data_IF_331865479185
#
_entry.id   IF_331865479185
#
_cell.length_a   1.000
_cell.length_b   1.000
_cell.length_c   1.000
_cell.angle_alpha   90.00
_cell.angle_beta   90.00
_cell.angle_gamma   90.00
#
_symmetry.space_group_name_H-M   'P 1'
#
loop_
_entity.id
_entity.type
_entity.pdbx_description
1 polymer ?
#
# COMPACT_ATOMS: atom_id res chain seq x y z
N UNK A 1 -18.86 117.79 -15.13
CA UNK A 1 -20.36 117.97 -14.62
C UNK A 1 -21.05 116.63 -14.11
N UNK A 2 -21.76 116.74 -12.73
CA UNK A 2 -23.08 116.25 -12.39
C UNK A 2 -23.37 114.64 -12.32
N UNK A 3 -23.08 113.89 -11.39
CA UNK A 3 -24.51 112.49 -10.96
C UNK A 3 -23.47 111.75 -10.16
N UNK A 4 -23.61 111.65 -9.06
CA UNK A 4 -24.55 110.78 -8.39
C UNK A 4 -24.98 109.43 -8.83
N UNK A 5 -24.85 108.44 -8.28
CA UNK A 5 -25.95 107.96 -6.77
C UNK A 5 -24.51 106.87 -6.16
N UNK A 6 -24.81 106.89 -4.74
CA UNK A 6 -24.23 105.97 -4.19
C UNK A 6 -25.49 104.97 -3.80
N UNK A 7 -25.66 103.83 -3.50
CA UNK A 7 -26.71 102.90 -2.66
C UNK A 7 -25.57 101.54 -2.15
N UNK A 8 -25.72 101.42 -0.84
CA UNK A 8 -24.99 100.55 -0.30
C UNK A 8 -26.01 99.62 -0.06
N UNK A 9 -26.04 98.14 -0.24
CA UNK A 9 -26.70 97.30 0.89
C UNK A 9 -25.68 96.17 0.62
N UNK A 10 -25.31 95.31 1.91
CA UNK A 10 -24.08 94.59 2.32
C UNK A 10 -25.34 93.12 2.39
N UNK A 11 -25.23 91.87 1.57
CA UNK A 11 -24.98 91.04 2.25
C UNK A 11 -23.76 90.20 2.50
N UNK A 12 -23.32 89.65 3.13
CA UNK A 12 -22.46 88.83 3.66
C UNK A 12 -22.46 87.07 3.68
N UNK A 13 -22.08 86.52 2.95
CA UNK A 13 -21.40 85.20 3.55
C UNK A 13 -20.27 84.60 2.94
N UNK A 14 -19.88 84.28 4.18
CA UNK A 14 -18.77 82.68 4.13
C UNK A 14 -18.38 82.26 3.17
N UNK A 15 -16.97 82.40 3.66
CA UNK A 15 -15.50 81.45 2.73
C UNK A 15 -15.97 79.45 3.02
N UNK A 16 -15.77 78.98 2.04
CA UNK A 16 -15.30 77.64 1.76
C UNK A 16 -14.61 77.03 0.80
N UNK A 17 -12.73 77.30 0.92
CA UNK A 17 -12.33 76.92 0.09
C UNK A 17 -12.02 75.22 -0.30
N UNK A 18 -12.71 74.91 -1.88
CA UNK A 18 -12.42 73.38 -1.80
C UNK A 18 -10.97 72.80 -2.33
N UNK A 19 -10.46 72.31 -1.51
CA UNK A 19 -9.23 71.52 -2.16
C UNK A 19 -9.78 70.15 -2.59
N UNK A 20 -9.29 70.18 -4.23
CA UNK A 20 -9.49 69.16 -5.40
C UNK A 20 -8.39 67.99 -4.46
N UNK A 21 -8.68 67.13 -4.24
CA UNK A 21 -8.12 65.91 -3.59
C UNK A 21 -8.54 64.81 -5.00
N UNK A 22 -7.23 64.69 -5.79
CA UNK A 22 -7.42 63.72 -6.96
C UNK A 22 -7.54 62.07 -6.12
N UNK A 23 -8.74 61.60 -6.60
CA UNK A 23 -8.92 59.93 -5.96
C UNK A 23 -7.94 58.97 -6.73
N UNK A 24 -6.98 58.77 -6.03
CA UNK A 24 -6.18 57.48 -6.63
C UNK A 24 -7.00 56.55 -6.44
N UNK A 25 -7.72 56.10 -7.34
CA UNK A 25 -8.43 55.01 -7.19
C UNK A 25 -7.16 53.30 -7.07
N UNK A 26 -7.01 52.85 -6.04
CA UNK A 26 -5.95 51.92 -5.54
C UNK A 26 -7.33 50.64 -6.05
N UNK A 27 -6.69 50.00 -7.44
CA UNK A 27 -7.03 48.59 -7.45
C UNK A 27 -6.53 47.51 -6.71
N UNK A 28 -7.31 47.57 -5.50
CA UNK A 28 -6.89 46.34 -4.73
C UNK A 28 -7.08 44.86 -5.74
N UNK A 29 -6.02 44.52 -5.94
CA UNK A 29 -6.16 43.54 -6.36
C UNK A 29 -6.15 42.44 -4.99
N UNK A 30 -7.39 42.02 -4.55
CA UNK A 30 -7.16 41.04 -3.92
C UNK A 30 -6.90 39.62 -3.98
N UNK A 31 -5.86 39.48 -3.24
CA UNK A 31 -4.80 38.21 -3.08
C UNK A 31 -6.09 36.81 -3.42
N UNK A 32 -5.68 36.10 -4.39
CA UNK A 32 -6.59 35.05 -4.70
C UNK A 32 -6.46 34.47 -3.59
N UNK A 33 -8.13 34.05 -3.06
CA UNK A 33 -8.38 33.14 -1.79
C UNK A 33 -7.83 31.98 -2.25
N UNK A 34 -6.63 31.38 -2.00
CA UNK A 34 -5.70 29.67 -1.86
C UNK A 34 -7.31 29.08 -1.46
N UNK A 35 -8.01 27.95 -2.47
CA UNK A 35 -9.18 27.39 -2.61
C UNK A 35 -8.61 25.87 -1.86
N UNK A 36 -8.59 26.03 -0.88
CA UNK A 36 -8.44 24.61 0.06
C UNK A 36 -9.69 23.64 -0.19
N UNK A 37 -9.66 22.71 -0.48
CA UNK A 37 -10.07 21.54 -1.04
C UNK A 37 -10.72 20.95 0.26
N UNK A 38 -11.91 20.87 0.69
CA UNK A 38 -12.12 20.61 2.08
C UNK A 38 -12.54 18.97 1.81
N UNK A 39 -11.63 17.76 2.84
CA UNK A 39 -12.22 16.96 2.38
C UNK A 39 -13.82 15.91 3.34
N UNK A 40 -14.29 17.26 4.66
CA UNK A 40 -15.38 16.78 5.13
C UNK A 40 -16.42 16.08 4.85
N UNK A 41 -17.03 15.87 3.68
CA UNK A 41 -17.90 15.34 2.99
C UNK A 41 -17.45 14.00 2.71
N UNK A 42 -16.46 13.80 2.11
CA UNK A 42 -15.72 12.47 1.89
C UNK A 42 -15.04 11.39 2.31
N UNK A 43 -14.90 12.33 4.09
CA UNK A 43 -14.84 11.39 4.88
C UNK A 43 -16.30 11.16 6.08
N UNK A 44 -17.39 12.22 6.36
CA UNK A 44 -18.19 11.89 6.72
C UNK A 44 -18.93 10.80 6.37
N UNK A 45 -18.45 10.38 4.69
CA UNK A 45 -19.53 9.30 4.36
C UNK A 45 -18.87 7.86 4.44
N UNK A 46 -17.32 7.99 4.97
CA UNK A 46 -16.66 7.34 4.94
C UNK A 46 -16.78 6.39 6.36
N UNK A 47 -17.32 7.19 7.50
CA UNK A 47 -17.46 7.00 8.51
C UNK A 47 -19.03 6.60 8.87
N UNK A 48 -19.96 7.09 8.16
CA UNK A 48 -21.01 7.22 8.12
C UNK A 48 -21.52 5.09 7.39
N UNK A 49 -20.20 4.88 7.20
CA UNK A 49 -20.25 3.78 6.25
C UNK A 49 -20.91 3.55 4.78
N UNK A 50 -21.64 4.77 4.20
CA UNK A 50 -21.99 5.10 3.28
C UNK A 50 -21.30 5.20 2.26
N UNK A 51 -21.07 3.72 1.92
CA UNK A 51 -19.92 3.06 0.44
C UNK A 51 -20.10 3.59 -0.90
N UNK A 52 -21.57 4.00 -0.92
CA UNK A 52 -21.51 4.38 -2.61
C UNK A 52 -21.62 6.48 -2.55
N UNK A 53 -22.03 6.65 -1.24
CA UNK A 53 -21.59 8.17 -1.31
C UNK A 53 -20.12 8.60 -0.92
N UNK A 54 -19.63 7.65 -0.32
CA UNK A 54 -17.64 7.30 0.25
C UNK A 54 -16.82 7.40 -1.28
N UNK A 55 -17.45 6.35 -2.17
CA UNK A 55 -16.62 6.52 -3.33
C UNK A 55 -17.24 7.35 -3.87
N UNK A 56 -18.05 7.78 -4.60
CA UNK A 56 -18.20 9.15 -5.38
C UNK A 56 -17.95 10.34 -4.75
N UNK A 57 -18.32 10.54 -3.53
CA UNK A 57 -17.20 12.10 -3.17
C UNK A 57 -15.45 11.89 -3.09
N UNK A 58 -15.08 10.76 -2.63
CA UNK A 58 -14.06 10.46 -2.24
C UNK A 58 -12.80 10.82 -3.77
N UNK A 59 -13.80 10.22 -4.69
CA UNK A 59 -12.80 9.84 -6.30
C UNK A 59 -13.25 11.23 -6.42
N UNK A 60 -14.10 12.13 -6.44
CA UNK A 60 -13.74 13.68 -6.60
C UNK A 60 -12.57 14.71 -5.76
N UNK A 61 -12.49 14.00 -4.98
CA UNK A 61 -11.42 14.68 -3.90
C UNK A 61 -9.97 14.32 -4.92
N UNK A 62 -10.18 13.14 -4.95
CA UNK A 62 -9.04 11.93 -5.69
C UNK A 62 -8.66 12.70 -6.94
N UNK A 63 -9.30 13.34 -7.42
CA UNK A 63 -8.85 13.14 -8.73
C UNK A 63 -8.57 15.25 -8.95
N UNK A 64 -8.95 16.06 -7.76
CA UNK A 64 -8.56 17.22 -7.73
C UNK A 64 -7.24 17.72 -7.77
N UNK A 65 -6.32 17.81 -8.61
CA UNK A 65 -5.43 18.51 -8.64
C UNK A 65 -4.89 19.24 -7.34
N UNK A 66 -5.90 19.89 -6.77
CA UNK A 66 -5.67 21.07 -5.62
C UNK A 66 -5.58 20.30 -4.48
N UNK A 67 -5.77 19.30 -4.68
CA UNK A 67 -6.44 18.46 -2.99
C UNK A 67 -4.51 18.26 -2.47
N UNK A 68 -4.82 18.62 -1.07
CA UNK A 68 -3.86 18.78 -0.51
C UNK A 68 -3.59 16.73 -0.15
N UNK A 69 -2.09 16.80 -0.36
CA UNK A 69 -1.49 15.50 -0.40
C UNK A 69 -1.96 14.44 0.93
N UNK A 70 -2.29 15.37 2.27
CA UNK A 70 -2.70 14.65 3.28
C UNK A 70 -4.01 14.04 3.28
N UNK A 71 -4.96 15.26 2.71
CA UNK A 71 -6.35 14.86 2.65
C UNK A 71 -6.37 13.60 1.21
N UNK A 72 -5.98 13.90 0.51
CA UNK A 72 -5.69 12.87 -0.93
C UNK A 72 -5.52 11.00 -0.21
N UNK A 73 -4.62 10.83 0.62
CA UNK A 73 -4.51 9.91 1.03
C UNK A 73 -5.43 9.87 1.77
N UNK A 74 -5.98 10.53 3.00
CA UNK A 74 -6.95 9.84 3.59
C UNK A 74 -8.34 9.58 3.03
N UNK A 75 -8.38 10.59 1.94
CA UNK A 75 -9.51 9.95 0.52
C UNK A 75 -9.20 8.45 0.13
N UNK A 76 -8.32 8.19 0.04
CA UNK A 76 -7.83 6.88 -1.04
C UNK A 76 -8.13 6.06 -0.04
N UNK A 77 -8.24 5.86 1.41
CA UNK A 77 -7.83 4.99 2.19
C UNK A 77 -9.48 4.80 2.71
N UNK A 78 -10.06 6.00 2.83
CA UNK A 78 -11.67 5.58 3.09
C UNK A 78 -12.45 5.05 1.61
N UNK A 79 -12.13 5.37 0.62
CA UNK A 79 -12.41 5.08 -0.84
C UNK A 79 -11.61 3.45 -0.90
N UNK A 80 -10.67 2.97 -0.22
CA UNK A 80 -9.88 1.69 -0.62
C UNK A 80 -10.95 0.75 0.49
N UNK A 81 -11.40 1.59 1.92
CA UNK A 81 -12.27 0.27 2.68
C UNK A 81 -13.84 0.49 2.47
N UNK A 82 -14.31 1.25 1.49
CA UNK A 82 -15.69 1.25 1.21
C UNK A 82 -15.45 0.24 -0.12
N UNK A 83 -14.63 0.05 -1.40
CA UNK A 83 -14.19 -0.72 -2.05
C UNK A 83 -14.18 -2.17 -1.37
N UNK A 84 -12.99 -2.53 -0.56
CA UNK A 84 -13.75 -3.81 0.62
C UNK A 84 -14.82 -4.22 0.61
N UNK A 85 -15.45 -3.37 1.68
CA UNK A 85 -17.09 -3.61 1.76
C UNK A 85 -17.92 -4.21 0.93
N UNK A 86 -17.69 -3.43 -0.40
CA UNK A 86 -18.37 -4.06 -1.44
C UNK A 86 -17.54 -5.37 -2.54
N UNK A 87 -16.94 -5.63 -1.70
CA UNK A 87 -15.97 -6.75 -2.70
C UNK A 87 -15.06 -6.80 -3.66
N UNK A 88 -14.86 -5.11 -4.23
CA UNK A 88 -14.28 -4.50 -5.01
C UNK A 88 -12.38 -4.77 -5.03
N UNK A 89 -12.04 -5.79 -4.76
CA UNK A 89 -11.10 -6.09 -4.11
C UNK A 89 -9.46 -5.42 -4.80
N UNK A 90 -9.30 -5.69 -6.34
CA UNK A 90 -8.85 -4.84 -6.97
C UNK A 90 -8.59 -3.59 -6.99
N UNK A 91 -10.16 -2.92 -6.97
CA UNK A 91 -10.22 -1.29 -6.56
C UNK A 91 -9.01 -0.76 -5.28
N UNK A 92 -9.74 -1.44 -4.47
CA UNK A 92 -9.17 -1.33 -3.19
C UNK A 92 -7.79 -1.44 -2.75
N UNK A 93 -6.91 -2.42 -3.48
CA UNK A 93 -5.45 -2.45 -3.80
C UNK A 93 -5.14 -1.39 -4.33
N UNK A 94 -5.62 -1.43 -5.61
CA UNK A 94 -5.04 0.07 -6.32
C UNK A 94 -5.39 1.22 -5.44
N UNK A 95 -6.26 1.33 -5.13
CA UNK A 95 -6.14 3.13 -3.86
C UNK A 95 -5.09 2.46 -2.84
N UNK A 96 -4.82 1.51 -2.25
CA UNK A 96 -4.22 1.26 -1.69
C UNK A 96 -2.48 1.43 -2.10
N UNK A 97 -2.04 1.13 -2.92
CA UNK A 97 -1.25 1.48 -3.86
C UNK A 97 -0.85 2.82 -4.24
N UNK A 98 -1.82 3.20 -4.30
CA UNK A 98 -1.60 4.70 -4.51
C UNK A 98 -1.11 5.14 -2.82
N UNK A 99 -1.68 4.98 -2.13
CA UNK A 99 -1.51 5.75 -0.77
C UNK A 99 0.01 5.03 -0.50
N UNK A 100 0.76 4.11 -1.12
CA UNK A 100 1.89 3.59 -0.65
C UNK A 100 2.83 4.02 -1.57
N UNK A 101 2.29 4.82 -2.68
CA UNK A 101 3.13 5.72 -3.51
C UNK A 101 3.54 7.06 -2.92
N UNK A 102 2.38 7.62 -1.84
CA UNK A 102 2.50 8.42 -1.28
C UNK A 102 3.06 8.98 -0.23
N UNK A 103 2.69 7.84 1.04
CA UNK A 103 3.01 7.84 2.32
C UNK A 103 3.72 6.27 1.88
N UNK A 104 4.86 5.79 1.49
CA UNK A 104 5.53 4.50 1.43
C UNK A 104 5.64 4.09 3.29
N UNK A 105 5.58 5.09 3.97
CA UNK A 105 6.05 4.37 5.82
C UNK A 105 4.39 4.23 6.91
N UNK A 106 3.08 4.29 5.66
CA UNK A 106 2.09 3.70 6.03
C UNK A 106 1.71 1.90 6.63
N UNK A 107 2.00 1.84 7.78
CA UNK A 107 2.48 0.42 8.25
C UNK A 107 0.73 -0.14 7.89
N UNK A 108 -0.12 0.76 8.57
CA UNK A 108 -1.97 -0.05 8.18
C UNK A 108 -2.49 -0.03 7.19
N UNK A 109 -1.75 0.70 6.06
CA UNK A 109 -2.26 0.15 4.48
C UNK A 109 -1.79 -0.89 4.64
N UNK A 110 -0.22 -0.84 4.59
CA UNK A 110 0.25 -2.22 4.26
C UNK A 110 0.08 -3.49 4.91
N UNK A 111 -0.90 -3.58 6.19
CA UNK A 111 -1.67 -4.44 7.00
C UNK A 111 -3.13 -4.72 6.17
N UNK A 112 -3.67 -3.46 5.63
CA UNK A 112 -4.79 -3.56 4.92
C UNK A 112 -5.20 -4.31 3.58
N UNK A 113 -3.97 -3.74 3.03
CA UNK A 113 -3.48 -4.30 1.25
C UNK A 113 -2.91 -5.69 1.34
N UNK A 114 -2.22 -6.18 2.20
CA UNK A 114 -1.86 -7.78 3.06
C UNK A 114 -3.00 -8.53 2.86
N UNK A 115 -4.14 -8.13 3.70
CA UNK A 115 -5.14 -9.12 4.09
C UNK A 115 -6.09 -9.21 2.34
N UNK A 116 -6.32 -8.33 2.29
CA UNK A 116 -6.84 -8.25 0.91
C UNK A 116 -6.27 -9.11 -0.40
N UNK A 117 -4.42 -9.46 -0.48
CA UNK A 117 -4.14 -10.27 -0.85
C UNK A 117 -4.11 -11.46 -0.74
N UNK A 118 -4.19 -11.90 0.79
CA UNK A 118 -4.65 -13.19 1.58
C UNK A 118 -6.06 -13.33 0.90
N UNK A 119 -7.06 -12.59 1.16
CA UNK A 119 -8.42 -13.09 0.33
C UNK A 119 -8.26 -13.48 -1.50
N UNK A 120 -7.09 -12.51 -2.08
CA UNK A 120 -7.45 -13.26 -3.59
C UNK A 120 -6.42 -14.44 -3.52
N UNK A 121 -6.27 -15.02 -2.27
CA UNK A 121 -4.95 -16.12 -2.21
C UNK A 121 -3.54 -16.00 -2.82
N UNK A 122 -3.46 -14.59 -2.96
CA UNK A 122 -1.75 -14.43 -3.41
C UNK A 122 -0.72 -14.35 -1.57
N UNK A 123 -0.94 -15.62 -1.25
CA UNK A 123 -0.01 -15.39 0.01
C UNK A 123 1.21 -14.64 -0.23
N UNK A 124 1.93 -14.97 -1.48
CA UNK A 124 3.03 -14.54 -1.20
C UNK A 124 3.14 -12.80 -1.17
N UNK A 125 2.56 -12.03 -1.60
CA UNK A 125 2.18 -10.51 -1.86
C UNK A 125 1.83 -10.35 -0.05
N UNK A 126 1.01 -11.19 0.33
CA UNK A 126 0.31 -10.77 2.08
C UNK A 126 1.56 -10.70 2.64
N UNK A 127 2.15 -12.16 2.75
CA UNK A 127 3.49 -12.29 3.17
C UNK A 127 4.21 -10.86 3.34
N UNK A 128 4.99 -10.55 2.18
CA UNK A 128 5.55 -8.97 1.89
C UNK A 128 4.91 -7.73 2.68
N UNK A 129 3.14 -8.08 2.28
CA UNK A 129 2.80 -6.61 3.11
C UNK A 129 3.06 -6.65 4.45
N UNK A 130 2.44 -7.79 5.38
CA UNK A 130 2.37 -7.96 6.57
C UNK A 130 3.98 -7.80 7.33
N UNK A 131 4.52 -8.26 6.28
CA UNK A 131 5.96 -8.37 7.13
C UNK A 131 6.70 -6.60 6.69
N UNK A 132 6.58 -5.72 5.61
CA UNK A 132 6.78 -4.46 5.90
C UNK A 132 5.60 -3.58 6.66
N UNK A 133 4.75 -4.04 7.10
CA UNK A 133 3.89 -3.42 8.32
C UNK A 133 4.68 -3.37 9.69
N UNK A 134 5.10 -4.96 9.98
CA UNK A 134 5.75 -5.04 11.04
C UNK A 134 6.99 -4.28 10.91
N UNK A 135 7.78 -4.31 10.18
CA UNK A 135 8.69 -3.81 9.88
C UNK A 135 9.07 -2.23 10.23
N UNK A 136 8.03 -1.89 9.81
CA UNK A 136 7.74 -0.03 10.09
C UNK A 136 6.79 -0.16 11.33
N UNK A 137 5.94 -0.86 11.80
CA UNK A 137 5.76 -0.37 13.46
C UNK A 137 5.69 -1.86 14.09
N UNK A 138 7.17 -2.02 14.80
CA UNK A 138 7.08 -3.90 15.34
C UNK A 138 6.15 -4.03 16.26
N UNK A 139 5.33 -2.34 16.88
CA UNK A 139 4.04 -2.78 17.54
C UNK A 139 2.62 -3.00 17.10
N UNK A 140 2.81 -3.08 15.62
CA UNK A 140 1.67 -3.10 15.35
C UNK A 140 0.84 -4.64 15.30
N UNK A 141 -0.42 -4.78 16.77
CA UNK A 141 -0.58 -6.18 17.00
C UNK A 141 -1.31 -7.03 15.39
N UNK A 142 -2.27 -6.03 15.16
CA UNK A 142 -2.73 -7.07 13.86
C UNK A 142 -1.74 -7.54 12.62
N UNK A 143 -1.08 -6.65 12.53
CA UNK A 143 0.08 -7.11 11.54
C UNK A 143 0.85 -8.37 12.18
N UNK A 144 0.75 -8.50 12.61
CA UNK A 144 2.13 -9.46 13.74
C UNK A 144 0.91 -10.97 13.96
N UNK A 145 -0.26 -10.62 14.26
CA UNK A 145 -1.54 -11.59 14.46
C UNK A 145 -1.92 -12.43 12.45
N UNK A 146 -1.82 -11.24 11.87
CA UNK A 146 -2.60 -11.46 10.64
C UNK A 146 -1.06 -12.03 10.17
N UNK A 147 0.18 -11.71 9.92
CA UNK A 147 1.16 -13.02 9.79
C UNK A 147 1.65 -14.41 10.16
N UNK A 148 0.82 -14.66 11.48
CA UNK A 148 1.51 -15.37 12.24
C UNK A 148 -0.17 -16.56 11.44
N UNK A 149 -0.99 -15.89 11.51
CA UNK A 149 -1.92 -16.75 10.87
C UNK A 149 -1.95 -17.48 9.82
N UNK A 150 -1.65 -16.17 8.89
CA UNK A 150 -0.90 -16.99 7.18
C UNK A 150 0.19 -17.74 7.04
N UNK A 151 1.15 -18.18 8.09
CA UNK A 151 2.46 -19.08 8.57
C UNK A 151 1.48 -20.19 8.65
N UNK A 152 0.49 -20.45 9.63
CA UNK A 152 -0.34 -21.72 10.45
C UNK A 152 -1.14 -21.67 9.00
N UNK A 153 -1.72 -21.10 8.53
CA UNK A 153 -2.16 -21.81 6.93
C UNK A 153 -1.59 -22.16 5.90
N UNK A 154 -0.23 -21.74 5.53
CA UNK A 154 0.54 -22.28 4.66
C UNK A 154 1.34 -23.51 5.78
N UNK A 155 0.91 -24.13 6.50
CA UNK A 155 1.63 -25.15 7.45
C UNK A 155 0.27 -26.13 6.89
N UNK A 156 -0.75 -25.98 7.25
CA UNK A 156 -2.02 -26.57 7.30
C UNK A 156 -2.15 -26.70 5.38
N UNK A 157 -1.71 -26.06 4.81
CA UNK A 157 -2.10 -26.97 3.46
C UNK A 157 -0.49 -27.08 3.02
N UNK A 158 0.25 -27.20 3.68
CA UNK A 158 1.58 -28.15 3.26
C UNK A 158 1.44 -29.66 3.95
N UNK A 159 0.44 -29.06 4.98
CA UNK A 159 -0.23 -31.12 5.44
C UNK A 159 -1.30 -31.44 4.76
N UNK A 160 -1.79 -30.73 4.02
CA UNK A 160 -2.71 -31.03 3.33
C UNK A 160 -2.83 -31.91 1.72
N UNK A 161 -1.34 -30.90 1.21
CA UNK A 161 -0.48 -31.77 0.06
C UNK A 161 -0.21 -32.66 0.04
N UNK A 162 0.58 -32.97 1.38
CA UNK A 162 1.21 -33.91 1.86
C UNK A 162 0.47 -35.56 2.07
N UNK A 163 -0.85 -35.22 2.58
CA UNK A 163 -1.49 -36.02 2.53
C UNK A 163 -2.66 -36.52 1.02
N UNK A 164 -2.49 -35.43 0.37
CA UNK A 164 -2.46 -35.78 -1.64
C UNK A 164 -1.60 -36.07 -2.39
N UNK A 165 -0.74 -36.33 -1.67
CA UNK A 165 0.74 -36.61 -2.54
C UNK A 165 1.56 -35.50 -3.00
N UNK A 166 1.29 -34.43 -3.19
CA UNK A 166 1.20 -32.66 -4.11
C UNK A 166 2.38 -32.01 -3.43
N UNK A 167 3.17 -31.31 -4.02
CA UNK A 167 4.29 -30.70 -3.97
C UNK A 167 3.90 -29.52 -2.75
N UNK A 168 4.74 -28.59 -2.20
CA UNK A 168 4.39 -27.46 -1.19
C UNK A 168 3.30 -26.34 -2.19
N UNK A 169 3.37 -26.15 -3.31
CA UNK A 169 2.14 -25.40 -3.79
C UNK A 169 1.61 -26.17 -4.95
N UNK A 170 0.60 -25.09 -5.59
CA UNK A 170 -0.59 -25.38 -5.89
C UNK A 170 -0.21 -25.93 -7.69
N UNK A 171 -0.27 -26.99 -8.41
CA UNK A 171 0.09 -27.80 -9.50
C UNK A 171 -1.13 -27.38 -10.07
N UNK A 172 -2.32 -26.75 -9.67
CA UNK A 172 -2.74 -26.07 -10.72
C UNK A 172 -2.38 -24.90 -11.65
N UNK A 173 -1.90 -24.10 -10.80
CA UNK A 173 -1.41 -22.80 -10.99
C UNK A 173 0.15 -22.74 -11.73
N UNK A 174 0.79 -23.72 -11.01
CA UNK A 174 2.31 -24.19 -12.07
C UNK A 174 2.61 -24.20 -13.38
N UNK A 175 3.32 -22.69 -13.91
CA UNK A 175 3.77 -22.47 -15.31
C UNK A 175 5.07 -22.91 -15.30
N UNK A 176 5.68 -23.17 -14.76
CA UNK A 176 7.23 -23.48 -14.57
C UNK A 176 7.67 -24.82 -15.41
N UNK A 177 8.50 -25.15 -15.64
CA UNK A 177 8.95 -26.64 -16.19
C UNK A 177 9.14 -27.30 -15.08
N UNK A 178 9.94 -27.00 -14.42
CA UNK A 178 10.50 -27.72 -13.00
C UNK A 178 9.17 -28.11 -12.06
N UNK A 179 8.52 -26.98 -11.84
CA UNK A 179 6.83 -27.07 -11.58
C UNK A 179 5.96 -28.22 -11.59
N UNK A 180 5.75 -28.03 -12.82
CA UNK A 180 5.25 -29.19 -13.86
C UNK A 180 5.46 -30.15 -13.45
N UNK A 181 7.12 -30.94 -13.78
CA UNK A 181 7.97 -32.11 -13.41
C UNK A 181 7.36 -32.51 -11.59
N UNK A 182 7.85 -31.36 -10.43
CA UNK A 182 7.52 -31.87 -9.66
C UNK A 182 6.14 -32.23 -9.23
N UNK A 183 5.35 -31.52 -9.76
CA UNK A 183 3.51 -32.11 -9.98
C UNK A 183 3.46 -33.32 -10.41
N UNK A 184 4.45 -33.48 -11.00
CA UNK A 184 4.03 -35.18 -11.78
C UNK A 184 4.32 -36.48 -11.07
N UNK A 185 6.11 -36.06 -10.33
CA UNK A 185 6.59 -37.01 -9.93
C UNK A 185 6.20 -37.16 -8.20
N UNK A 186 5.66 -38.36 -7.43
CA UNK A 186 5.80 -38.05 -6.17
C UNK A 186 6.64 -38.09 -5.31
N UNK A 187 7.61 -38.56 -5.92
CA UNK A 187 9.01 -38.81 -5.11
C UNK A 187 9.87 -37.16 -4.96
N UNK A 188 9.61 -36.43 -6.00
CA UNK A 188 10.05 -34.87 -6.29
C UNK A 188 9.08 -33.80 -5.25
N UNK A 189 7.77 -34.04 -5.22
CA UNK A 189 6.63 -34.00 -4.57
C UNK A 189 7.28 -34.07 -3.07
N UNK A 190 7.35 -34.71 -3.04
CA UNK A 190 7.56 -35.03 -0.80
C UNK A 190 8.85 -34.46 -0.82
N UNK A 191 10.08 -34.36 -1.88
CA UNK A 191 11.17 -33.69 -1.34
C UNK A 191 11.33 -32.27 -1.32
N UNK A 192 9.91 -31.50 -2.02
CA UNK A 192 9.66 -30.24 -2.22
C UNK A 192 9.01 -29.64 -1.45
N UNK A 193 7.99 -30.68 -0.51
CA UNK A 193 7.15 -30.36 0.94
C UNK A 193 8.56 -30.73 1.68
N UNK A 194 9.46 -31.30 1.84
CA UNK A 194 10.45 -31.68 2.90
C UNK A 194 11.70 -30.37 3.06
N UNK A 195 12.09 -29.80 1.58
CA UNK A 195 12.62 -28.53 1.49
C UNK A 195 12.39 -27.42 1.90
N UNK A 196 11.15 -27.23 1.55
CA UNK A 196 9.88 -26.55 2.19
C UNK A 196 9.70 -26.52 4.03
N UNK A 197 9.26 -27.45 4.34
CA UNK A 197 9.46 -27.72 5.66
C UNK A 197 9.94 -27.21 6.80
N UNK A 198 11.25 -27.95 6.23
CA UNK A 198 12.87 -27.66 6.80
C UNK A 198 13.18 -26.18 7.03
N UNK A 199 12.90 -25.78 5.68
CA UNK A 199 13.10 -23.94 5.37
C UNK A 199 12.00 -23.27 6.22
N UNK A 200 10.76 -23.41 6.36
CA UNK A 200 9.75 -23.07 7.46
C UNK A 200 10.41 -22.81 8.95
N UNK A 201 10.44 -24.21 9.58
CA UNK A 201 11.10 -24.45 10.72
C UNK A 201 12.52 -23.57 11.31
N UNK A 202 13.20 -23.83 10.11
CA UNK A 202 14.95 -22.96 10.65
C UNK A 202 14.33 -21.57 10.41
N UNK A 203 13.31 -20.97 9.35
CA UNK A 203 13.18 -19.80 9.62
C UNK A 203 11.83 -19.22 10.60
N UNK A 204 11.83 -19.88 11.14
CA UNK A 204 10.66 -19.86 12.69
C UNK A 204 11.54 -19.62 13.70
N UNK A 205 12.58 -20.29 13.67
CA UNK A 205 13.83 -20.45 15.37
C UNK A 205 14.29 -18.87 15.25
N UNK A 206 14.85 -18.71 16.78
CA UNK A 206 15.57 -17.45 17.64
C UNK A 206 16.55 -17.16 16.21
N UNK A 207 16.60 -16.30 15.62
CA UNK A 207 18.10 -16.11 14.43
C UNK A 207 18.26 -14.35 14.61
N UNK A 208 19.63 -14.47 14.27
CA UNK A 208 20.02 -12.98 14.19
C UNK A 208 19.63 -12.12 12.85
N UNK A 209 19.05 -10.96 12.72
CA UNK A 209 18.56 -10.28 11.76
C UNK A 209 19.48 -10.65 9.99
N UNK A 210 20.81 -11.27 10.57
CA UNK A 210 21.78 -11.13 9.59
C UNK A 210 21.66 -13.12 8.71
N UNK A 211 21.36 -13.24 10.03
CA UNK A 211 20.94 -15.28 9.57
C UNK A 211 19.86 -15.04 9.19
N UNK A 212 18.71 -14.38 9.11
CA UNK A 212 17.57 -14.53 8.95
C UNK A 212 17.84 -13.95 6.85
N UNK A 213 18.45 -12.96 7.33
CA UNK A 213 18.67 -12.75 5.62
C UNK A 213 19.68 -13.39 4.82
N UNK A 214 20.79 -14.23 5.20
CA UNK A 214 21.34 -15.28 4.92
C UNK A 214 20.29 -16.55 4.20
N UNK A 215 19.86 -16.95 5.38
CA UNK A 215 18.69 -18.15 4.92
C UNK A 215 18.03 -17.63 3.56
N UNK A 216 16.98 -16.12 3.37
CA UNK A 216 15.97 -16.16 3.01
C UNK A 216 16.64 -15.93 1.44
N UNK A 217 18.19 -15.89 0.91
CA UNK A 217 18.77 -15.27 0.42
C UNK A 217 19.01 -16.39 -0.46
N UNK A 218 19.89 -17.39 0.15
CA UNK A 218 20.06 -18.57 0.20
C UNK A 218 18.93 -19.58 -0.49
N UNK A 219 17.93 -19.41 0.02
CA UNK A 219 16.22 -20.04 -0.68
C UNK A 219 16.18 -19.73 -1.67
N UNK A 220 16.11 -17.98 -1.97
CA UNK A 220 15.98 -17.72 -3.54
C UNK A 220 17.06 -18.16 -4.10
N UNK A 221 18.28 -17.88 -3.94
CA UNK A 221 19.02 -18.85 -5.16
C UNK A 221 18.93 -20.05 -5.15
N UNK A 222 18.66 -20.76 -4.27
CA UNK A 222 18.10 -22.16 -4.74
C UNK A 222 17.25 -22.34 -5.80
N UNK A 223 16.00 -21.88 -5.26
CA UNK A 223 14.97 -21.71 -6.23
C UNK A 223 15.28 -21.03 -7.77
N UNK A 224 16.07 -20.00 -7.46
CA UNK A 224 15.91 -19.53 -8.84
C UNK A 224 16.81 -20.18 -10.20
N UNK A 225 18.25 -20.88 -9.10
CA UNK A 225 19.24 -21.63 -9.80
C UNK A 225 18.01 -23.22 -10.62
N UNK A 226 17.48 -23.79 -9.45
CA UNK A 226 16.64 -24.70 -9.89
C UNK A 226 15.82 -24.69 -11.28
N UNK A 227 15.04 -23.05 -11.06
CA UNK A 227 14.31 -22.79 -12.01
C UNK A 227 14.90 -22.93 -13.41
N UNK A 228 16.01 -22.44 -13.28
CA UNK A 228 16.83 -21.70 -14.46
C UNK A 228 17.42 -23.32 -15.35
N UNK A 229 17.78 -24.13 -14.61
CA UNK A 229 18.95 -24.96 -14.82
C UNK A 229 17.98 -26.40 -15.38
N UNK A 230 17.13 -26.17 -14.48
CA UNK A 230 15.79 -27.90 -15.17
C UNK A 230 15.81 -27.88 -16.57
N UNK A 231 16.56 -28.69 -17.07
CA UNK A 231 16.45 -29.25 -17.93
C UNK A 231 17.39 -29.57 -19.59
N UNK A 232 18.25 -28.80 -18.79
CA UNK A 232 19.97 -28.35 -19.22
C UNK A 232 20.79 -30.02 -18.59
N UNK A 233 21.73 -30.11 -19.78
CA UNK A 233 22.28 -31.51 -19.81
C UNK A 233 23.18 -31.22 -18.58
N UNK A 234 23.51 -32.49 -17.75
CA UNK A 234 24.25 -32.69 -16.02
C UNK A 234 23.30 -32.14 -15.19
N UNK A 235 22.42 -31.30 -14.83
CA UNK A 235 21.20 -30.99 -14.30
C UNK A 235 20.38 -31.93 -13.56
N UNK A 236 20.19 -32.26 -12.54
CA UNK A 236 19.97 -33.54 -11.25
C UNK A 236 19.11 -32.27 -10.71
N UNK A 237 17.61 -32.72 -10.86
CA UNK A 237 17.14 -31.83 -9.98
C UNK A 237 16.79 -32.38 -8.48
N UNK A 238 16.54 -34.26 -8.38
CA UNK A 238 16.08 -34.94 -7.53
C UNK A 238 17.42 -34.37 -6.39
N UNK A 239 19.01 -34.74 -7.07
CA UNK A 239 19.93 -34.28 -5.99
C UNK A 239 19.71 -33.02 -5.66
N UNK A 240 19.58 -31.59 -6.65
CA UNK A 240 19.70 -30.21 -5.97
C UNK A 240 18.98 -30.09 -4.96
N UNK A 241 17.57 -30.93 -4.97
CA UNK A 241 16.14 -30.89 -4.27
C UNK A 241 17.11 -31.39 -2.89
N UNK A 242 17.94 -32.35 -2.39
CA UNK A 242 18.17 -33.53 -1.51
C UNK A 242 19.44 -32.40 -0.97
N UNK A 243 20.45 -31.87 -1.96
CA UNK A 243 21.37 -31.42 -1.73
C UNK A 243 21.14 -29.69 -0.75
N UNK A 244 20.07 -29.18 -1.23
CA UNK A 244 19.28 -28.41 -0.28
C UNK A 244 18.98 -28.84 0.86
N UNK A 245 18.13 -29.27 0.95
CA UNK A 245 17.75 -29.93 2.32
C UNK A 245 18.96 -30.58 3.28
N UNK A 246 19.91 -30.96 2.56
CA UNK A 246 20.85 -31.30 3.68
C UNK A 246 21.40 -30.12 4.01
N UNK A 247 21.54 -29.29 3.24
CA UNK A 247 21.96 -27.89 3.57
C UNK A 247 21.41 -27.28 4.61
N UNK A 248 19.92 -27.21 4.80
CA UNK A 248 18.69 -26.50 5.46
C UNK A 248 19.36 -27.09 6.96
N UNK A 249 19.10 -29.02 6.86
CA UNK A 249 19.31 -29.32 7.92
C UNK A 249 20.37 -29.37 8.66
N UNK A 250 21.81 -29.20 8.45
CA UNK A 250 23.24 -28.94 8.39
C UNK A 250 23.35 -27.31 9.49
N UNK A 251 22.01 -26.36 9.16
CA UNK A 251 22.39 -25.36 9.60
C UNK A 251 22.26 -25.19 11.39
N UNK A 252 21.64 -26.79 11.93
CA UNK A 252 21.53 -26.56 13.48
C UNK A 252 22.64 -27.19 13.84
N UNK A 253 23.51 -27.21 13.18
CA UNK A 253 24.83 -28.29 13.89
C UNK A 253 25.85 -27.28 14.29
N UNK A 254 25.69 -25.90 14.90
CA UNK A 254 26.62 -24.79 15.57
C UNK A 254 26.18 -24.37 16.78
#
# INVERSE_FOLDING_TARGET
MRGYLHIRSLVVASLLSLTYAHDASATGTEPGEDIRIDPAACLAAGLAHDHDRTVHLCSALIDNAKTEKADRIKALIARATAYERKDMIDRAIADYDSVLRLDPAHADVYNARGELWRNKGDLPKAVADFAAAIKLNPDHVVARANHRALAQEAERQGALQAVAGKPSFNCATARRKVEKAICANPELADLDREVQASYSRTAAEKMTPQQARKLRREQGEYIARRNAEYGRPGYDLKKAMRDRLQQINGIDGY
#
